data_IF_899180179174
#
_entry.id   IF_899180179174
#
_cell.length_a   1.000
_cell.length_b   1.000
_cell.length_c   1.000
_cell.angle_alpha   90.00
_cell.angle_beta   90.00
_cell.angle_gamma   90.00
#
_symmetry.space_group_name_H-M   'P 1'
#
loop_
_entity.id
_entity.type
_entity.pdbx_description
1 polymer ?
#
# COMPACT_ATOMS: atom_id res chain seq x y z
N UNK A 1 24.57 -23.99 2.37
CA UNK A 1 24.94 -22.96 3.09
C UNK A 1 23.57 -22.06 2.94
N UNK A 2 22.41 -22.70 3.90
CA UNK A 2 21.13 -21.47 4.00
C UNK A 2 21.10 -20.84 5.52
N UNK A 3 22.29 -19.64 5.19
CA UNK A 3 22.06 -18.94 6.33
C UNK A 3 21.27 -18.02 6.44
N UNK A 4 19.90 -17.90 7.15
CA UNK A 4 19.48 -16.50 7.18
C UNK A 4 18.88 -15.47 6.40
N UNK A 5 18.51 -16.00 5.08
CA UNK A 5 17.50 -15.23 4.56
C UNK A 5 16.26 -14.47 5.45
N UNK A 6 16.30 -13.23 6.05
CA UNK A 6 15.06 -12.60 6.55
C UNK A 6 14.03 -13.43 5.79
N UNK A 7 13.48 -14.05 6.36
CA UNK A 7 12.02 -14.73 5.56
C UNK A 7 11.62 -13.74 4.54
N UNK A 8 11.41 -13.48 3.21
CA UNK A 8 10.74 -13.20 2.19
C UNK A 8 9.09 -13.38 3.06
N UNK A 9 8.39 -12.77 3.08
CA UNK A 9 7.19 -12.77 3.05
C UNK A 9 6.25 -13.82 2.15
N UNK A 10 5.43 -14.77 2.81
CA UNK A 10 5.45 -16.00 1.68
C UNK A 10 4.06 -15.19 1.09
N UNK A 11 3.38 -14.74 0.96
CA UNK A 11 2.26 -13.71 0.49
C UNK A 11 2.61 -12.75 -0.79
N UNK A 12 4.62 -12.77 -0.40
CA UNK A 12 5.02 -11.60 -1.88
C UNK A 12 5.26 -13.08 -2.94
N UNK A 13 5.68 -14.00 -2.76
CA UNK A 13 6.34 -15.03 -3.21
C UNK A 13 4.97 -16.00 -4.10
N UNK A 14 4.16 -16.02 -3.32
CA UNK A 14 2.64 -16.82 -3.92
C UNK A 14 1.70 -15.49 -4.44
N UNK A 15 2.08 -14.22 -4.38
CA UNK A 15 0.81 -13.31 -4.92
C UNK A 15 0.96 -12.73 -6.35
N UNK A 16 2.92 -12.64 -6.10
CA UNK A 16 3.74 -11.77 -7.14
C UNK A 16 3.67 -12.24 -8.40
N UNK A 17 3.51 -12.07 -9.48
CA UNK A 17 3.77 -12.86 -10.62
C UNK A 17 4.72 -11.79 -11.55
N UNK A 18 6.00 -12.74 -11.62
CA UNK A 18 7.13 -12.03 -12.07
C UNK A 18 6.85 -11.36 -13.52
N UNK A 19 6.23 -12.43 -14.48
CA UNK A 19 5.92 -11.84 -15.66
C UNK A 19 4.98 -10.79 -16.28
N UNK A 20 4.26 -10.73 -15.15
CA UNK A 20 3.90 -9.22 -15.25
C UNK A 20 4.14 -7.94 -14.77
N UNK A 21 5.49 -8.06 -14.06
CA UNK A 21 6.04 -6.82 -13.92
C UNK A 21 7.89 -6.66 -14.22
N UNK A 22 7.77 -7.59 -15.03
CA UNK A 22 9.16 -8.13 -15.82
C UNK A 22 9.80 -6.61 -16.51
N UNK A 23 8.72 -6.62 -17.59
CA UNK A 23 8.72 -5.56 -18.17
C UNK A 23 8.93 -4.17 -17.68
N UNK A 24 8.30 -3.67 -16.63
CA UNK A 24 8.29 -2.35 -15.92
C UNK A 24 9.76 -2.06 -15.32
N UNK A 25 10.51 -3.16 -14.92
CA UNK A 25 10.79 -3.45 -14.05
C UNK A 25 12.71 -3.20 -15.03
N UNK A 26 12.32 -3.89 -16.41
CA UNK A 26 13.40 -3.38 -17.10
C UNK A 26 13.64 -1.74 -17.56
N UNK A 27 12.11 -1.55 -18.48
CA UNK A 27 11.91 -0.05 -18.11
C UNK A 27 12.25 1.05 -17.37
N UNK A 28 12.09 1.07 -15.83
CA UNK A 28 12.68 1.74 -15.14
C UNK A 28 14.36 1.55 -14.71
N UNK A 29 14.87 0.47 -15.18
CA UNK A 29 16.37 0.23 -15.13
C UNK A 29 16.49 -0.39 -13.01
N UNK A 30 15.54 -0.62 -12.88
CA UNK A 30 15.11 -1.44 -11.64
C UNK A 30 16.52 -2.86 -11.65
N UNK A 31 16.35 -3.66 -13.01
CA UNK A 31 16.92 -4.47 -12.94
C UNK A 31 17.96 -4.65 -14.17
N UNK A 32 19.24 -5.35 -14.09
CA UNK A 32 20.56 -4.60 -15.16
C UNK A 32 19.60 -6.12 -15.94
N UNK A 33 20.36 -5.88 -17.29
CA UNK A 33 20.30 -7.25 -18.44
C UNK A 33 21.08 -8.38 -18.03
N UNK A 34 21.99 -8.53 -17.23
CA UNK A 34 22.48 -9.83 -16.33
C UNK A 34 21.36 -10.57 -15.29
N UNK A 35 20.70 -9.68 -14.72
CA UNK A 35 19.81 -10.05 -13.27
C UNK A 35 18.64 -11.01 -14.34
N UNK A 36 18.36 -10.04 -15.22
CA UNK A 36 16.84 -10.85 -16.62
C UNK A 36 17.67 -11.95 -17.16
N UNK A 37 18.47 -11.95 -17.36
CA UNK A 37 18.74 -13.55 -18.34
C UNK A 37 19.08 -14.69 -16.91
N UNK A 38 19.43 -14.22 -15.89
CA UNK A 38 19.69 -14.83 -14.41
C UNK A 38 17.85 -15.07 -13.97
N UNK A 39 17.37 -14.50 -13.86
CA UNK A 39 15.95 -14.74 -13.11
C UNK A 39 14.77 -15.24 -14.55
N UNK A 40 15.29 -15.56 -15.97
CA UNK A 40 14.84 -15.88 -16.97
C UNK A 40 15.38 -17.32 -17.22
N UNK A 41 16.58 -17.83 -16.19
CA UNK A 41 16.62 -19.09 -16.04
C UNK A 41 15.82 -19.59 -15.08
N UNK A 42 14.99 -19.76 -14.47
CA UNK A 42 14.63 -20.05 -13.36
C UNK A 42 12.88 -20.54 -14.14
N UNK A 43 12.64 -21.68 -14.33
CA UNK A 43 11.31 -21.87 -14.69
C UNK A 43 9.79 -22.01 -13.90
N UNK A 44 9.96 -21.92 -12.53
CA UNK A 44 8.65 -21.72 -11.71
C UNK A 44 8.67 -20.16 -11.24
N UNK A 45 7.31 -19.04 -11.32
CA UNK A 45 7.18 -18.35 -10.74
C UNK A 45 7.83 -17.94 -9.20
N UNK A 46 7.61 -18.96 -8.54
CA UNK A 46 7.99 -18.55 -7.15
C UNK A 46 9.81 -18.74 -6.97
N UNK A 47 10.51 -19.44 -7.69
CA UNK A 47 11.85 -19.38 -7.73
C UNK A 47 12.05 -17.73 -8.22
N UNK A 48 11.46 -17.44 -9.66
CA UNK A 48 11.92 -16.27 -10.10
C UNK A 48 11.70 -15.08 -9.06
N UNK A 49 10.57 -15.22 -8.34
CA UNK A 49 10.22 -14.50 -7.36
C UNK A 49 11.17 -13.98 -6.24
N UNK A 50 11.45 -15.40 -5.80
CA UNK A 50 12.72 -15.41 -4.46
C UNK A 50 14.41 -14.63 -4.83
N UNK A 51 14.33 -15.14 -6.05
CA UNK A 51 15.86 -14.67 -6.21
C UNK A 51 15.34 -13.31 -6.91
N UNK A 52 14.36 -12.53 -7.67
CA UNK A 52 14.11 -11.20 -7.47
C UNK A 52 14.16 -10.65 -6.27
N UNK A 53 13.82 -10.76 -5.16
CA UNK A 53 13.53 -10.72 -3.69
C UNK A 53 15.00 -10.42 -3.03
N UNK A 54 15.94 -11.91 -3.42
CA UNK A 54 17.20 -11.44 -3.18
C UNK A 54 17.93 -10.65 -4.02
N UNK A 55 17.91 -10.17 -5.20
CA UNK A 55 18.42 -9.98 -6.08
C UNK A 55 18.52 -8.16 -5.48
N UNK A 56 17.12 -7.86 -5.20
CA UNK A 56 16.89 -6.46 -4.14
C UNK A 56 17.24 -6.04 -3.26
N UNK A 57 18.14 -7.47 -2.41
CA UNK A 57 18.44 -6.61 -1.03
C UNK A 57 19.93 -6.69 -1.72
N UNK A 58 20.15 -6.18 -2.82
CA UNK A 58 21.78 -5.73 -2.64
C UNK A 58 21.60 -4.31 -3.50
N UNK A 59 20.50 -3.87 -3.75
CA UNK A 59 20.05 -2.79 -4.97
C UNK A 59 20.44 -1.40 -3.88
N UNK A 60 20.63 -0.79 -4.85
CA UNK A 60 20.15 0.95 -4.20
C UNK A 60 19.20 1.42 -3.43
N UNK A 61 18.73 2.52 -2.90
CA UNK A 61 17.69 2.61 -2.41
C UNK A 61 16.57 3.30 -3.50
N UNK A 62 16.97 4.04 -4.57
CA UNK A 62 16.47 4.37 -5.85
C UNK A 62 15.69 3.04 -5.63
N UNK A 63 16.41 2.41 -6.79
CA UNK A 63 16.11 0.83 -6.88
C UNK A 63 14.50 0.61 -5.77
N UNK A 64 14.81 0.46 -4.88
CA UNK A 64 14.16 -0.02 -3.99
C UNK A 64 12.70 0.81 -4.24
N UNK A 65 13.09 2.16 -4.20
CA UNK A 65 11.70 3.38 -4.55
C UNK A 65 10.76 2.65 -6.22
N UNK A 66 11.62 2.59 -6.90
CA UNK A 66 11.58 2.52 -8.50
C UNK A 66 10.22 1.36 -8.16
N UNK A 67 11.17 0.16 -7.24
CA UNK A 67 10.15 -1.29 -7.15
C UNK A 67 9.18 -0.95 -6.80
N UNK A 68 8.84 -0.42 -5.47
CA UNK A 68 7.64 0.38 -4.76
C UNK A 68 6.90 0.85 -5.91
N UNK A 69 7.27 1.67 -6.54
CA UNK A 69 6.06 2.44 -7.24
C UNK A 69 5.57 1.29 -8.59
N UNK A 70 6.29 0.68 -9.07
CA UNK A 70 5.85 -0.52 -9.83
C UNK A 70 5.08 -1.43 -9.61
N UNK A 71 4.85 -1.67 -7.89
CA UNK A 71 4.16 -2.60 -7.13
C UNK A 71 3.01 -1.72 -6.83
N UNK A 72 2.98 -0.19 -6.69
CA UNK A 72 1.74 0.45 -6.37
C UNK A 72 0.89 0.54 -7.61
N UNK A 73 1.17 0.18 -8.78
CA UNK A 73 0.48 0.14 -9.90
C UNK A 73 -0.32 -0.93 -10.05
N UNK A 74 0.02 -2.46 -9.82
CA UNK A 74 -0.02 -3.24 -10.19
C UNK A 74 -0.70 -4.03 -8.94
N UNK A 75 0.01 -4.12 -7.80
CA UNK A 75 -0.35 -4.81 -6.67
C UNK A 75 0.52 -4.26 -5.27
N UNK A 76 -0.78 -3.14 -5.13
CA UNK A 76 -0.38 -2.29 -3.96
C UNK A 76 -0.54 -2.96 -2.64
N UNK A 77 -1.26 -4.30 -2.39
CA UNK A 77 -1.69 -4.56 -1.28
C UNK A 77 -0.37 -5.64 -0.56
N UNK A 78 0.55 -6.01 -1.92
CA UNK A 78 2.22 -6.45 -1.77
C UNK A 78 3.14 -5.15 -1.53
N UNK A 79 2.97 -3.84 -1.84
CA UNK A 79 3.75 -2.66 -2.26
C UNK A 79 4.31 -2.75 -0.60
N UNK A 80 2.81 -2.64 0.87
CA UNK A 80 3.25 -2.06 2.21
C UNK A 80 4.16 -3.42 2.84
N UNK A 81 4.01 -4.58 2.12
CA UNK A 81 4.83 -5.47 2.43
C UNK A 81 6.31 -5.57 1.97
N UNK A 82 6.54 -5.27 0.57
CA UNK A 82 7.56 -4.74 0.07
C UNK A 82 8.42 -4.01 0.99
N UNK A 83 7.71 -2.90 1.20
CA UNK A 83 8.15 -1.88 2.04
C UNK A 83 9.02 -2.01 3.19
N UNK A 84 8.36 -2.56 4.36
CA UNK A 84 8.49 -3.27 5.41
C UNK A 84 9.90 -4.28 5.42
N UNK A 85 10.07 -5.19 4.20
CA UNK A 85 10.89 -5.55 3.67
C UNK A 85 12.21 -4.97 3.65
N UNK A 86 12.12 -3.49 3.19
CA UNK A 86 13.23 -3.26 2.47
C UNK A 86 13.66 -2.40 3.56
N UNK A 87 12.82 -2.11 4.38
CA UNK A 87 13.14 -1.29 5.82
C UNK A 87 14.12 -2.08 6.98
N UNK A 88 13.24 -3.33 6.82
CA UNK A 88 13.79 -4.33 7.55
C UNK A 88 15.92 -4.92 7.13
N UNK A 89 15.90 -4.50 6.04
CA UNK A 89 17.16 -4.93 5.27
C UNK A 89 18.09 -3.29 5.46
N UNK A 90 17.36 -2.52 5.13
CA UNK A 90 18.42 -1.18 6.11
C UNK A 90 18.56 -1.16 7.33
N UNK A 91 17.64 -1.87 8.31
CA UNK A 91 17.86 -1.73 9.54
C UNK A 91 19.12 -2.83 9.73
N UNK A 92 18.90 -4.11 9.68
CA UNK A 92 20.38 -5.26 9.60
C UNK A 92 21.75 -4.32 9.07
N UNK A 93 21.23 -3.50 8.23
CA UNK A 93 22.89 -3.28 7.69
C UNK A 93 23.39 -2.14 8.24
N UNK A 94 22.37 -1.33 8.95
CA UNK A 94 22.97 -0.56 9.78
C UNK A 94 23.36 -0.99 11.52
N UNK A 95 22.61 -2.12 11.83
CA UNK A 95 23.43 -3.14 13.15
C UNK A 95 24.31 -3.59 12.82
N UNK A 96 24.97 -3.66 11.09
CA UNK A 96 26.27 -4.53 10.97
C UNK A 96 27.24 -3.46 11.06
N UNK A 97 26.85 -2.18 11.09
CA UNK A 97 27.96 -1.71 10.44
C UNK A 97 28.45 -0.87 11.97
N UNK A 98 27.22 -0.88 13.26
CA UNK A 98 27.70 -0.68 14.54
C UNK A 98 28.64 -1.93 15.35
N UNK A 99 28.25 -2.68 15.09
CA UNK A 99 28.87 -3.96 15.75
C UNK A 99 30.86 -4.39 15.27
N UNK A 100 30.44 -3.88 13.96
CA UNK A 100 31.99 -4.40 12.95
C UNK A 100 33.45 -3.15 13.55
N UNK A 101 32.65 -2.34 14.61
CA UNK A 101 33.83 -1.36 15.50
C UNK A 101 33.96 -1.82 15.98
N UNK A 102 35.31 -2.85 16.51
CA UNK A 102 36.43 -3.16 17.61
C UNK A 102 36.40 -1.72 18.46
N UNK A 103 35.77 -1.77 19.53
CA UNK A 103 36.17 -0.62 20.76
C UNK A 103 37.20 -1.17 21.41
N UNK A 104 38.53 -0.87 20.87
CA UNK A 104 39.92 -1.35 21.33
C UNK A 104 40.71 -0.40 20.25
N UNK A 105 40.71 0.59 20.59
CA UNK A 105 42.49 1.17 20.86
C UNK A 105 42.48 3.18 20.91
N UNK A 106 42.43 3.42 22.26
CA UNK A 106 42.76 5.05 22.50
C UNK A 106 44.34 4.79 22.15
N UNK A 107 44.68 5.91 21.21
CA UNK A 107 45.58 5.90 21.11
C UNK A 107 46.31 7.35 21.86
N UNK A 108 46.61 6.81 23.30
CA UNK A 108 47.59 7.66 23.93
C UNK A 108 48.95 8.32 23.08
N UNK A 109 48.81 9.58 23.11
CA UNK A 109 49.91 10.53 22.89
C UNK A 109 50.17 11.26 21.90
N UNK A 110 50.40 12.64 22.11
CA UNK A 110 50.33 13.67 20.85
C UNK A 110 51.89 14.08 20.45
N UNK A 111 52.45 13.73 19.57
CA UNK A 111 53.74 14.15 19.10
C UNK A 111 54.07 14.55 17.37
N UNK A 112 53.51 15.88 16.93
CA UNK A 112 54.70 16.45 15.97
C UNK A 112 55.25 15.80 14.76
N UNK A 113 54.74 16.57 13.82
CA UNK A 113 55.19 17.44 12.63
C UNK A 113 55.29 17.56 11.24
N UNK A 114 55.25 18.69 10.80
CA UNK A 114 55.52 19.41 9.49
C UNK A 114 54.74 18.61 7.86
N UNK A 115 53.31 19.41 7.68
CA UNK A 115 53.99 20.91 6.87
C UNK A 115 54.77 20.42 5.27
N UNK A 116 53.45 20.59 4.00
CA UNK A 116 54.30 20.65 2.72
C UNK A 116 52.54 20.57 2.11
N UNK A 117 51.94 21.19 1.17
CA UNK A 117 52.16 22.88 0.82
C UNK A 117 51.66 22.88 -1.00
N UNK A 118 50.29 23.39 -1.17
CA UNK A 118 49.71 24.06 -2.37
C UNK A 118 49.74 22.92 -3.56
N UNK A 119 48.83 22.77 -4.51
CA UNK A 119 48.35 23.95 -5.02
C UNK A 119 47.14 23.73 -5.64
N UNK A 120 45.70 24.18 -5.19
CA UNK A 120 45.26 25.15 -6.22
C UNK A 120 44.43 24.72 -7.84
N UNK A 121 43.53 24.60 -7.73
CA UNK A 121 42.65 25.63 -8.76
C UNK A 121 41.42 25.49 -8.71
N UNK A 122 40.99 26.77 -8.84
CA UNK A 122 39.11 27.44 -8.32
C UNK A 122 38.60 26.76 -9.69
N UNK A 123 37.21 26.78 -9.88
CA UNK A 123 36.52 27.23 -10.96
C UNK A 123 35.23 27.23 -11.10
N UNK A 124 34.70 28.09 -10.74
CA UNK A 124 33.31 29.11 -10.02
C UNK A 124 31.92 29.24 -10.97
N UNK A 125 30.93 29.27 -10.96
CA UNK A 125 29.95 29.36 -11.69
C UNK A 125 28.50 29.23 -11.00
N UNK A 126 28.25 30.70 -10.67
CA UNK A 126 27.22 31.49 -9.64
C UNK A 126 26.33 31.73 -11.46
N UNK A 127 24.99 31.35 -11.25
CA UNK A 127 23.57 32.39 -11.29
C UNK A 127 22.64 32.08 -10.33
N UNK A 128 22.92 32.77 -9.49
CA UNK A 128 21.25 33.88 -8.96
C UNK A 128 20.53 34.29 -10.23
N UNK A 129 19.26 34.38 -10.18
CA UNK A 129 18.33 35.52 -9.07
C UNK A 129 16.63 35.66 -9.13
N UNK A 130 16.58 35.98 -8.30
CA UNK A 130 14.66 36.50 -8.62
C UNK A 130 13.66 35.71 -8.07
N UNK A 131 12.70 35.98 -7.16
CA UNK A 131 12.27 36.98 -6.56
C UNK A 131 11.21 36.35 -5.43
N UNK A 132 11.33 37.38 -4.41
CA UNK A 132 9.89 37.69 -3.70
C UNK A 132 8.59 37.46 -3.64
N UNK A 133 7.93 36.89 -2.92
CA UNK A 133 6.70 38.04 -2.42
C UNK A 133 5.76 36.96 -1.16
N UNK A 134 6.50 37.89 -0.07
CA UNK A 134 5.11 38.07 1.06
C UNK A 134 4.54 39.17 1.32
N UNK A 135 3.48 39.39 2.11
CA UNK A 135 2.76 38.34 3.07
C UNK A 135 1.48 39.14 2.94
N UNK A 136 0.53 38.38 3.63
CA UNK A 136 -0.81 39.38 4.09
C UNK A 136 -2.03 38.13 4.52
N UNK A 137 -1.54 37.68 5.75
CA UNK A 137 -2.91 38.51 7.18
C UNK A 137 -4.18 38.76 6.60
N UNK A 138 -4.88 38.36 7.29
CA UNK A 138 -6.04 38.45 8.00
C UNK A 138 -6.68 37.37 9.18
N UNK A 139 -6.73 37.85 10.38
CA UNK A 139 -7.38 38.45 11.30
C UNK A 139 -9.03 37.28 11.97
N UNK A 140 -8.41 36.58 13.39
CA UNK A 140 -9.47 36.80 13.64
C UNK A 140 -10.02 37.42 13.94
N UNK A 141 -12.13 37.22 14.31
CA UNK A 141 -12.29 38.38 15.56
C UNK A 141 -13.52 36.84 16.20
N UNK A 142 -13.87 37.43 17.36
CA UNK A 142 -14.23 36.16 18.41
C UNK A 142 -15.77 36.42 18.68
N UNK A 143 -17.04 35.66 18.79
CA UNK A 143 -18.01 35.65 19.58
C UNK A 143 -18.59 34.21 20.48
N UNK A 144 -18.23 34.19 22.23
CA UNK A 144 -18.84 33.78 22.36
C UNK A 144 -20.65 33.77 22.59
N UNK A 145 -21.62 32.80 22.35
CA UNK A 145 -22.87 32.63 22.91
C UNK A 145 -23.54 31.71 23.54
N UNK A 146 -23.47 32.15 24.44
CA UNK A 146 -24.34 31.22 25.05
C UNK A 146 -25.80 30.95 25.18
N UNK A 147 -26.04 29.77 24.76
CA UNK A 147 -27.50 29.75 24.57
C UNK A 147 -27.78 27.99 25.20
N UNK A 148 -28.14 28.10 26.28
CA UNK A 148 -29.09 28.05 27.43
C UNK A 148 -29.78 26.35 26.67
N UNK A 149 -29.73 25.13 27.78
CA UNK A 149 -29.67 24.19 27.47
C UNK A 149 -30.86 23.95 28.70
N UNK A 150 -32.26 23.33 28.22
CA UNK A 150 -33.11 23.30 28.96
C UNK A 150 -33.31 21.70 29.47
N UNK A 151 -33.25 22.10 30.71
CA UNK A 151 -32.71 20.32 31.59
C UNK A 151 -34.69 19.75 31.35
N UNK A 152 -34.73 19.07 30.88
CA UNK A 152 -36.26 18.14 30.83
C UNK A 152 -35.96 16.77 29.55
N UNK A 153 -35.55 15.58 30.11
CA UNK A 153 -35.91 14.77 29.39
C UNK A 153 -35.36 13.74 30.36
N UNK A 154 -36.87 13.30 31.18
CA UNK A 154 -36.94 12.28 31.61
C UNK A 154 -38.24 11.58 30.90
N UNK A 155 -37.58 10.63 29.89
CA UNK A 155 -38.28 9.25 29.24
C UNK A 155 -38.06 9.19 28.01
N UNK A 156 -36.77 8.51 27.53
CA UNK A 156 -36.31 7.09 26.41
C UNK A 156 -35.71 6.47 27.03
N UNK A 157 -35.81 5.72 27.30
CA UNK A 157 -34.96 4.07 27.67
C UNK A 157 -35.48 2.56 27.36
N UNK A 158 -36.76 2.84 26.38
CA UNK A 158 -37.40 2.27 25.21
C UNK A 158 -37.07 2.08 24.08
N UNK A 159 -37.35 2.94 23.33
CA UNK A 159 -36.99 3.79 22.07
C UNK A 159 -35.39 3.09 21.73
N UNK A 160 -34.31 3.11 22.29
CA UNK A 160 -32.94 2.63 21.51
C UNK A 160 -33.09 0.91 21.62
N UNK A 161 -33.78 0.33 22.36
CA UNK A 161 -33.72 -1.50 21.95
C UNK A 161 -34.40 -2.09 20.92
N UNK A 162 -34.86 -1.41 20.41
CA UNK A 162 -36.31 -2.07 19.54
C UNK A 162 -35.10 -0.91 18.17
N UNK A 163 -34.57 0.42 18.07
CA UNK A 163 -33.49 0.27 16.77
C UNK A 163 -32.12 -0.30 16.27
N UNK A 164 -32.07 -0.72 17.72
CA UNK A 164 -30.62 -2.16 17.23
C UNK A 164 -30.89 -2.71 16.55
N UNK A 165 -32.12 -3.58 16.90
CA UNK A 165 -32.69 -4.98 16.00
C UNK A 165 -33.15 -4.68 14.71
N UNK A 166 -33.69 -3.23 14.47
CA UNK A 166 -33.70 -3.40 12.96
C UNK A 166 -32.75 -2.87 12.07
N UNK A 167 -31.37 -2.23 12.53
CA UNK A 167 -30.26 -1.87 12.01
C UNK A 167 -29.67 -3.34 11.50
N UNK A 168 -29.87 -4.32 12.85
CA UNK A 168 -29.05 -5.37 12.43
C UNK A 168 -29.53 -6.09 11.42
N UNK A 169 -30.32 -6.27 10.99
CA UNK A 169 -31.82 -7.34 10.07
C UNK A 169 -31.56 -6.31 9.19
N UNK A 170 -31.36 -5.15 8.68
CA UNK A 170 -30.66 -4.46 7.45
C UNK A 170 -29.69 -5.27 6.85
N UNK A 171 -28.05 -5.04 7.93
CA UNK A 171 -26.74 -5.44 7.82
C UNK A 171 -26.97 -6.98 7.05
N UNK A 172 -27.90 -7.54 7.51
CA UNK A 172 -27.75 -9.25 6.89
C UNK A 172 -28.39 -9.55 6.14
N UNK A 173 -28.79 -8.12 5.14
CA UNK A 173 -29.63 -8.98 3.59
C UNK A 173 -28.13 -9.28 2.89
N UNK A 174 -28.69 -9.86 2.03
CA UNK A 174 -27.73 -10.19 0.80
C UNK A 174 -27.71 -9.10 -0.44
N UNK A 175 -26.08 -9.21 -0.93
CA UNK A 175 -26.38 -8.27 -1.95
C UNK A 175 -26.65 -7.95 -2.61
N UNK A 176 -27.15 -6.99 -3.34
CA UNK A 176 -27.98 -6.85 -4.64
C UNK A 176 -27.06 -6.45 -5.61
N UNK A 177 -28.17 -6.75 -6.84
CA UNK A 177 -26.70 -6.18 -8.53
C UNK A 177 -27.18 -4.41 -7.91
N UNK A 178 -28.23 -4.29 -7.74
CA UNK A 178 -28.08 -2.29 -7.17
C UNK A 178 -26.93 -2.22 -6.37
N UNK A 179 -26.69 -2.90 -5.44
CA UNK A 179 -25.31 -2.60 -4.57
C UNK A 179 -23.92 -2.62 -4.99
N UNK A 180 -23.95 -3.61 -6.11
CA UNK A 180 -22.87 -3.89 -6.67
C UNK A 180 -22.86 -2.71 -7.53
N UNK A 181 -23.49 -2.55 -8.23
CA UNK A 181 -23.86 -1.67 -9.06
C UNK A 181 -23.06 -0.14 -8.84
N UNK A 182 -23.25 0.18 -7.48
CA UNK A 182 -22.78 1.23 -6.80
C UNK A 182 -21.48 1.38 -6.56
N UNK A 183 -20.73 0.16 -5.84
CA UNK A 183 -19.73 -0.19 -5.71
C UNK A 183 -18.69 0.22 -7.16
N UNK A 184 -19.03 -0.43 -8.22
CA UNK A 184 -18.62 -0.42 -9.43
C UNK A 184 -18.61 1.11 -9.45
N UNK A 185 -19.29 1.85 -9.40
CA UNK A 185 -19.23 3.45 -9.89
C UNK A 185 -17.97 4.24 -9.09
N UNK A 186 -17.55 3.86 -7.86
CA UNK A 186 -16.99 4.42 -7.23
C UNK A 186 -15.23 4.23 -7.96
N UNK A 187 -14.66 5.23 -8.45
CA UNK A 187 -13.55 4.81 -9.00
C UNK A 187 -12.42 4.78 -8.30
N UNK A 188 -12.18 4.57 -7.08
CA UNK A 188 -11.51 4.32 -6.23
C UNK A 188 -11.10 2.75 -5.53
N UNK A 189 -11.98 2.25 -5.75
CA UNK A 189 -12.93 0.90 -5.90
C UNK A 189 -12.36 0.11 -6.89
N UNK A 190 -12.20 1.00 -7.92
CA UNK A 190 -12.56 0.18 -9.41
C UNK A 190 -10.46 0.29 -9.79
N UNK A 191 -9.87 1.16 -9.33
CA UNK A 191 -8.40 1.43 -9.14
C UNK A 191 -7.72 0.07 -8.37
N UNK A 192 -8.22 -0.24 -6.54
CA UNK A 192 -8.24 -0.78 -5.72
C UNK A 192 -8.53 -1.64 -5.73
N UNK A 193 -9.69 -2.68 -6.61
CA UNK A 193 -10.22 -3.90 -6.72
C UNK A 193 -9.58 -4.96 -6.38
N UNK A 194 -8.01 -5.04 -6.27
CA UNK A 194 -7.55 -6.02 -5.94
C UNK A 194 -7.28 -6.18 -4.68
N UNK A 195 -7.07 -5.37 -3.87
CA UNK A 195 -7.01 -5.04 -2.15
C UNK A 195 -8.44 -4.96 -1.82
N UNK A 196 -9.60 -4.81 -2.11
CA UNK A 196 -11.06 -5.12 -1.86
C UNK A 196 -10.99 -7.20 -2.16
N UNK A 197 -10.56 -7.63 -3.26
CA UNK A 197 -10.92 -8.81 -3.14
C UNK A 197 -9.75 -9.62 -2.33
N UNK A 198 -8.81 -9.47 -1.50
CA UNK A 198 -7.88 -10.19 -0.42
C UNK A 198 -8.88 -9.79 1.06
N UNK A 199 -9.26 -8.46 1.30
CA UNK A 199 -10.36 -8.39 2.48
C UNK A 199 -11.30 -9.20 1.94
N UNK A 200 -12.07 -9.04 0.82
CA UNK A 200 -12.85 -10.61 1.00
C UNK A 200 -12.57 -11.98 0.84
N UNK A 201 -10.95 -11.95 1.24
CA UNK A 201 -10.52 -13.58 1.22
C UNK A 201 -10.60 -14.07 -0.23
N UNK A 202 -10.84 -13.28 -1.02
CA UNK A 202 -10.81 -14.04 -2.71
C UNK A 202 -9.50 -13.65 -3.56
N UNK A 203 -8.47 -13.81 -3.21
CA UNK A 203 -6.77 -13.91 -3.61
C UNK A 203 -6.72 -14.90 -4.49
N UNK A 204 -7.58 -16.18 -4.87
CA UNK A 204 -7.19 -16.69 -6.38
C UNK A 204 -8.04 -16.08 -7.15
N UNK A 205 -9.21 -15.37 -7.07
CA UNK A 205 -10.15 -15.12 -8.19
C UNK A 205 -9.22 -13.47 -8.61
N UNK A 206 -8.77 -13.08 -7.71
CA UNK A 206 -7.84 -11.65 -8.47
C UNK A 206 -7.03 -12.39 -9.45
N UNK A 207 -6.10 -13.49 -9.56
CA UNK A 207 -5.33 -13.71 -10.78
C UNK A 207 -5.81 -14.16 -11.83
N UNK A 208 -7.04 -15.15 -11.56
CA UNK A 208 -8.07 -15.23 -12.67
C UNK A 208 -8.52 -13.83 -13.56
N UNK A 209 -9.43 -13.11 -12.95
CA UNK A 209 -10.09 -11.72 -12.92
C UNK A 209 -8.57 -10.91 -13.89
N UNK A 210 -7.20 -10.92 -13.54
CA UNK A 210 -6.33 -10.54 -14.18
C UNK A 210 -5.68 -10.95 -15.55
N UNK A 211 -5.83 -12.40 -15.58
CA UNK A 211 -5.74 -12.89 -16.57
C UNK A 211 -6.93 -12.56 -17.53
N UNK A 212 -7.88 -12.45 -17.04
CA UNK A 212 -8.91 -12.47 -18.18
C UNK A 212 -9.45 -10.81 -18.76
N UNK A 213 -9.00 -9.76 -17.70
CA UNK A 213 -7.93 -8.41 -18.52
C UNK A 213 -6.88 -8.40 -19.61
N UNK A 214 -6.15 -9.42 -19.10
CA UNK A 214 -5.21 -9.23 -20.43
C UNK A 214 -5.23 -10.23 -21.57
N UNK A 215 -5.93 -11.05 -21.26
CA UNK A 215 -6.74 -11.95 -22.52
C UNK A 215 -7.95 -11.19 -23.24
N UNK A 216 -8.60 -11.28 -22.58
CA UNK A 216 -10.27 -10.58 -23.24
C UNK A 216 -10.35 -8.95 -23.38
N UNK A 217 -9.51 -8.60 -22.69
CA UNK A 217 -9.43 -7.35 -22.89
C UNK A 217 -10.70 -6.52 -21.98
N UNK A 218 -10.93 -7.27 -21.17
CA UNK A 218 -12.26 -6.98 -19.97
C UNK A 218 -11.87 -5.40 -19.25
N UNK A 219 -12.73 -4.70 -19.07
CA UNK A 219 -12.91 -3.31 -18.26
C UNK A 219 -12.47 -3.42 -16.94
N UNK A 220 -12.00 -2.84 -16.34
CA UNK A 220 -11.68 -2.86 -14.99
C UNK A 220 -12.61 -2.97 -13.93
N UNK A 221 -13.77 -2.03 -14.44
CA UNK A 221 -15.04 -1.74 -13.52
C UNK A 221 -16.23 -3.47 -13.71
N UNK A 222 -15.86 -3.75 -14.98
CA UNK A 222 -16.68 -5.18 -15.11
C UNK A 222 -15.39 -6.33 -14.34
N UNK A 223 -14.45 -6.37 -13.94
CA UNK A 223 -13.66 -6.73 -13.21
C UNK A 223 -14.15 -6.74 -11.63
N UNK A 224 -14.63 -5.31 -11.25
CA UNK A 224 -15.28 -5.71 -9.90
C UNK A 224 -16.44 -6.07 -9.90
N UNK A 225 -16.98 -5.82 -10.64
CA UNK A 225 -18.67 -7.08 -10.64
C UNK A 225 -18.85 -8.11 -10.88
N UNK A 226 -17.56 -9.29 -11.48
CA UNK A 226 -17.47 -10.31 -11.49
C UNK A 226 -16.23 -10.42 -10.04
N UNK A 227 -15.91 -9.69 -9.14
CA UNK A 227 -15.70 -10.34 -7.97
C UNK A 227 -16.87 -10.40 -7.01
N UNK A 228 -17.62 -9.38 -6.97
CA UNK A 228 -18.57 -9.48 -6.22
C UNK A 228 -19.73 -10.52 -6.61
N UNK A 229 -20.14 -10.54 -7.85
CA UNK A 229 -20.60 -11.92 -8.23
C UNK A 229 -20.15 -12.99 -7.74
N UNK A 230 -19.14 -13.81 -7.90
CA UNK A 230 -18.49 -14.74 -7.28
C UNK A 230 -18.65 -14.84 -6.20
N UNK A 231 -17.98 -13.98 -4.99
CA UNK A 231 -18.08 -13.73 -3.70
C UNK A 231 -19.20 -14.34 -3.37
N UNK A 232 -20.41 -13.29 -3.59
CA UNK A 232 -22.08 -13.54 -3.77
C UNK A 232 -22.54 -15.12 -3.65
N UNK A 233 -21.37 -15.99 -5.13
CA UNK A 233 -21.74 -17.56 -5.08
C UNK A 233 -21.12 -18.17 -3.71
N UNK A 234 -19.60 -17.83 -4.21
CA UNK A 234 -18.79 -18.62 -3.33
C UNK A 234 -19.05 -18.89 -1.49
N UNK A 235 -19.47 -17.57 -1.26
CA UNK A 235 -19.51 -17.28 0.14
C UNK A 235 -20.72 -16.59 0.82
N UNK A 236 -22.22 -16.86 -0.05
CA UNK A 236 -23.67 -16.76 0.35
C UNK A 236 -24.24 -16.09 1.57
N UNK A 237 -23.47 -16.71 2.90
CA UNK A 237 -23.81 -16.55 4.01
C UNK A 237 -22.78 -15.44 4.80
N UNK A 238 -21.99 -15.09 3.58
CA UNK A 238 -20.78 -13.97 4.59
C UNK A 238 -21.16 -12.46 3.39
N UNK A 239 -21.75 -12.89 2.28
CA UNK A 239 -21.95 -11.89 1.16
C UNK A 239 -23.03 -11.06 1.56
N UNK A 240 -23.12 -9.97 2.88
CA UNK A 240 -24.26 -9.42 3.27
C UNK A 240 -23.58 -7.85 3.64
N UNK A 241 -24.60 -6.83 3.54
CA UNK A 241 -24.48 -6.13 3.19
C UNK A 241 -23.48 -5.29 4.43
N UNK A 242 -23.59 -5.94 5.28
CA UNK A 242 -22.99 -5.70 6.66
C UNK A 242 -21.30 -5.38 6.60
N UNK A 243 -21.13 -7.09 5.95
CA UNK A 243 -19.88 -7.27 6.36
C UNK A 243 -19.15 -6.51 4.39
N UNK A 244 -19.61 -6.11 3.73
CA UNK A 244 -18.85 -5.53 2.39
C UNK A 244 -18.98 -3.98 2.86
N UNK A 245 -19.81 -3.47 3.54
CA UNK A 245 -19.83 -1.86 4.23
C UNK A 245 -18.48 -2.11 5.39
N UNK A 246 -18.37 -3.07 6.36
CA UNK A 246 -17.13 -3.22 7.10
C UNK A 246 -15.43 -3.31 6.39
N UNK A 247 -15.86 -4.41 5.35
CA UNK A 247 -14.38 -4.63 4.47
C UNK A 247 -14.12 -3.20 3.53
N UNK A 248 -15.14 -2.47 3.41
CA UNK A 248 -14.81 -1.03 2.62
C UNK A 248 -14.58 -0.16 3.46
N UNK A 249 -14.88 0.19 4.70
CA UNK A 249 -13.88 0.86 5.28
C UNK A 249 -12.74 0.84 6.39
N UNK A 250 -12.55 -0.99 6.60
CA UNK A 250 -11.01 -1.47 6.22
C UNK A 250 -10.31 -0.65 5.58
N UNK A 251 -10.45 -0.77 4.40
CA UNK A 251 -9.95 -0.27 2.88
C UNK A 251 -9.48 1.18 2.59
N UNK A 252 -10.83 1.79 3.43
CA UNK A 252 -10.49 3.33 3.32
C UNK A 252 -11.29 3.90 2.16
N UNK A 253 -12.21 2.95 1.84
CA UNK A 253 -13.28 3.35 0.76
C UNK A 253 -14.57 4.12 1.66
N UNK A 254 -14.47 4.70 2.68
CA UNK A 254 -15.81 5.25 3.76
C UNK A 254 -16.77 5.85 2.58
N UNK A 255 -16.35 6.47 1.77
CA UNK A 255 -17.61 7.24 1.01
C UNK A 255 -18.57 6.41 0.25
N UNK A 256 -18.07 4.59 -0.13
CA UNK A 256 -18.79 4.39 -0.75
C UNK A 256 -19.82 3.55 0.25
N UNK A 257 -19.35 3.58 1.66
CA UNK A 257 -19.37 2.48 2.83
C UNK A 257 -20.99 3.60 3.36
N UNK A 258 -20.35 4.73 3.37
CA UNK A 258 -21.60 5.89 3.81
C UNK A 258 -22.41 5.32 2.56
N UNK A 259 -22.36 5.46 1.33
CA UNK A 259 -23.37 6.05 0.76
C UNK A 259 -24.32 4.51 0.25
N UNK A 260 -23.80 3.07 0.41
CA UNK A 260 -24.58 2.04 0.66
C UNK A 260 -25.41 1.71 2.07
N UNK A 261 -24.55 2.39 3.32
CA UNK A 261 -25.72 2.45 4.43
C UNK A 261 -26.40 3.33 4.44
N UNK A 262 -26.36 4.56 3.79
CA UNK A 262 -27.44 5.53 3.74
C UNK A 262 -28.33 5.37 2.61
N UNK A 263 -28.51 4.45 1.73
CA UNK A 263 -29.06 3.69 0.78
C UNK A 263 -30.28 2.70 1.31
N UNK A 264 -29.32 1.62 1.96
CA UNK A 264 -29.93 0.75 2.08
C UNK A 264 -30.07 0.04 3.90
N UNK A 265 -28.61 0.53 4.79
CA UNK A 265 -29.72 0.58 6.36
C UNK A 265 -30.30 1.50 6.81
N UNK A 266 -30.19 2.40 5.91
CA UNK A 266 -31.45 3.95 6.33
C UNK A 266 -33.03 2.98 6.31
#
# INVERSE_FOLDING_TARGET
>A
MKKMLTAIPREILNDLQYNLIDVKLHQRNVLNRSDFILLNSYSKNEEKVEMLMELMRNKSEEDHENFLEIMEEDYDWIRDKCEIFFQKIRLDALQKKTNSCPVNALPENPESVEVKKQTETTEESDRSVHTSSSPDSCALPPRAEKENIPSDVKKTEETVSANCEIINKKLDQTITNEMMTKVRRNHRVVKRWSTLAHSLGMTPVVHILRQRMVTNGEDVDACVLHLLEEWKGAHPKKATLGRLVTVLREDGFNDVADELEGTYAA
#
